data_IF_205333681805
#
_entry.id   IF_205333681805
#
_cell.length_a   1.000
_cell.length_b   1.000
_cell.length_c   1.000
_cell.angle_alpha   90.00
_cell.angle_beta   90.00
_cell.angle_gamma   90.00
#
_symmetry.space_group_name_H-M   'P 1'
#
loop_
_entity.id
_entity.type
_entity.pdbx_description
1 polymer ?
#
# COMPACT_ATOMS: atom_id res chain seq x y z
N UNK A 1 23.19 -12.09 -4.12
CA UNK A 1 22.53 -11.14 -4.64
C UNK A 1 22.76 -9.51 -4.17
N UNK A 2 23.10 -8.15 -4.35
CA UNK A 2 23.40 -7.33 -4.13
C UNK A 2 22.70 -6.52 -3.62
N UNK A 3 22.81 -6.37 -2.08
CA UNK A 3 21.68 -5.75 -0.92
C UNK A 3 20.69 -4.48 -2.05
N UNK A 4 21.55 -3.24 -2.34
CA UNK A 4 20.78 -2.39 -2.82
C UNK A 4 19.93 -2.84 -4.27
N UNK A 5 20.25 -3.98 -5.37
CA UNK A 5 18.93 -4.64 -6.09
C UNK A 5 17.57 -5.15 -5.24
N UNK A 6 18.47 -5.72 -3.85
CA UNK A 6 16.84 -6.18 -2.90
C UNK A 6 16.04 -5.12 -3.12
N UNK A 7 16.57 -4.14 -2.25
CA UNK A 7 15.95 -3.06 -1.71
C UNK A 7 15.31 -2.14 -2.69
N UNK A 8 15.89 -2.14 -3.79
CA UNK A 8 14.95 -1.84 -5.37
C UNK A 8 13.97 -2.47 -5.47
N UNK A 9 13.53 -3.77 -5.75
CA UNK A 9 12.69 -4.74 -5.96
C UNK A 9 11.73 -4.29 -4.20
N UNK A 10 12.06 -4.47 -3.60
CA UNK A 10 11.35 -4.62 -2.08
C UNK A 10 10.49 -2.90 -2.61
N UNK A 11 11.09 -1.83 -3.28
CA UNK A 11 10.95 -0.76 -3.56
C UNK A 11 9.60 -0.81 -4.65
N UNK A 12 10.00 -1.31 -5.67
CA UNK A 12 8.98 -1.81 -6.54
C UNK A 12 7.31 -2.49 -6.00
N UNK A 13 8.20 -3.59 -5.55
CA UNK A 13 6.87 -4.62 -4.85
C UNK A 13 6.20 -3.74 -3.67
N UNK A 14 6.89 -2.81 -2.91
CA UNK A 14 6.09 -1.60 -2.29
C UNK A 14 4.98 -0.80 -2.91
N UNK A 15 5.43 -0.04 -4.24
CA UNK A 15 3.96 0.29 -5.25
C UNK A 15 3.11 -0.71 -5.35
N UNK A 16 2.99 -1.58 -5.83
CA UNK A 16 1.99 -2.89 -6.32
C UNK A 16 1.10 -2.78 -4.84
N UNK A 17 1.70 -2.72 -3.18
CA UNK A 17 1.00 -3.47 -2.39
C UNK A 17 0.21 -2.30 -2.13
N UNK A 18 1.19 -1.09 -2.48
CA UNK A 18 -0.28 0.20 -2.25
C UNK A 18 -0.96 0.78 -3.15
N UNK A 19 -1.13 -0.12 -4.25
CA UNK A 19 -2.21 -0.29 -5.07
C UNK A 19 -3.09 -1.26 -4.70
N UNK A 20 -2.81 -2.91 -4.29
CA UNK A 20 -3.49 -3.50 -3.36
C UNK A 20 -4.42 -2.86 -1.79
N UNK A 21 -3.45 -2.12 -1.76
CA UNK A 21 -4.33 -0.82 0.13
C UNK A 21 -5.62 -0.66 -0.77
N UNK A 22 -5.67 0.32 -2.07
CA UNK A 22 -6.48 1.67 -2.31
C UNK A 22 -7.67 0.15 -2.62
N UNK A 23 -7.36 -0.71 -3.27
CA UNK A 23 -7.91 -1.77 -3.55
C UNK A 23 -8.87 -2.73 -2.43
N UNK A 24 -8.13 -2.51 -1.52
CA UNK A 24 -8.77 -3.36 -0.61
C UNK A 24 -9.25 -1.89 0.48
N UNK A 25 -9.14 -1.61 0.33
CA UNK A 25 -10.36 -0.50 0.64
C UNK A 25 -11.36 -0.19 0.03
N UNK A 26 -11.61 0.44 -1.31
CA UNK A 26 -12.49 -0.29 -2.07
C UNK A 26 -13.37 -1.29 -1.59
N UNK A 27 -12.89 -2.35 -2.01
CA UNK A 27 -13.94 -3.36 -1.44
C UNK A 27 -14.45 -3.42 -0.13
N UNK A 28 -13.50 -3.20 0.62
CA UNK A 28 -14.24 -2.93 2.21
C UNK A 28 -14.92 -2.24 2.50
N UNK A 29 -15.46 -1.07 1.38
CA UNK A 29 -16.78 -0.09 1.42
C UNK A 29 -17.69 -0.56 0.99
N UNK A 30 -17.22 -1.63 -0.23
CA UNK A 30 -18.65 -1.45 -0.74
C UNK A 30 -19.17 -2.76 -0.27
N UNK A 31 -18.69 -3.46 0.50
CA UNK A 31 -19.07 -4.44 1.28
C UNK A 31 -20.38 -3.88 2.37
N UNK A 32 -20.61 -2.28 2.70
CA UNK A 32 -21.18 -2.28 3.71
C UNK A 32 -22.72 -1.89 2.74
N UNK A 33 -22.71 -2.29 1.32
CA UNK A 33 -23.86 -1.93 0.56
C UNK A 33 -24.36 -0.08 0.81
N UNK A 34 -25.75 -0.26 0.07
CA UNK A 34 -26.02 1.63 -0.17
C UNK A 34 -27.16 1.64 0.66
N UNK A 35 -27.64 0.65 1.17
CA UNK A 35 -28.76 0.80 2.33
C UNK A 35 -28.98 -0.33 3.42
N UNK A 36 -28.90 -0.08 4.95
CA UNK A 36 -29.33 -0.79 6.12
C UNK A 36 -30.03 -0.17 6.61
N UNK A 37 -31.06 -1.10 7.61
CA UNK A 37 -31.51 -0.63 8.41
C UNK A 37 -31.49 -1.64 10.20
N UNK A 38 -30.59 -1.71 10.49
CA UNK A 38 -30.01 -2.70 11.43
C UNK A 38 -29.07 -2.35 12.50
N UNK A 39 -28.70 -3.10 13.21
CA UNK A 39 -28.08 -3.13 14.74
C UNK A 39 -26.36 -3.18 13.82
N UNK A 40 -25.58 -2.84 14.57
CA UNK A 40 -24.25 -2.84 14.13
C UNK A 40 -23.45 -3.29 15.32
N UNK A 41 -22.75 -4.21 15.22
CA UNK A 41 -21.56 -5.39 16.14
C UNK A 41 -20.34 -4.45 15.89
N UNK A 42 -19.39 -3.76 16.09
CA UNK A 42 -17.87 -3.51 15.84
C UNK A 42 -17.03 -4.31 16.34
N UNK A 43 -16.07 -5.36 15.74
CA UNK A 43 -15.14 -5.43 16.34
C UNK A 43 -14.32 -5.19 15.77
N UNK A 44 -12.49 -5.00 16.15
CA UNK A 44 -10.96 -4.50 15.46
C UNK A 44 -11.12 -5.40 14.05
N UNK A 45 -11.71 -6.69 13.79
CA UNK A 45 -11.53 -7.14 12.60
C UNK A 45 -12.96 -7.65 11.72
N UNK A 46 -13.78 -7.17 12.47
CA UNK A 46 -14.99 -7.50 11.49
C UNK A 46 -16.23 -6.45 11.90
N UNK A 47 -17.12 -6.10 11.13
CA UNK A 47 -18.36 -5.34 11.51
C UNK A 47 -19.28 -6.20 11.08
N UNK A 48 -20.34 -6.70 11.71
CA UNK A 48 -21.11 -7.35 11.88
C UNK A 48 -23.22 -6.59 11.81
N UNK A 49 -22.98 -6.58 10.38
CA UNK A 49 -24.55 -6.07 10.32
C UNK A 49 -25.82 -6.59 10.05
N UNK A 50 -26.44 -6.82 11.39
CA UNK A 50 -27.42 -7.41 11.95
C UNK A 50 -29.11 -6.38 11.43
N UNK A 51 -29.83 -7.65 10.55
CA UNK A 51 -31.36 -7.20 10.33
C UNK A 51 -32.11 -8.21 11.06
N UNK A 52 -33.13 -7.80 10.89
CA UNK A 52 -34.51 -8.88 11.48
C UNK A 52 -34.53 -10.39 10.76
N UNK A 53 -33.77 -10.53 9.77
CA UNK A 53 -33.43 -11.66 8.98
C UNK A 53 -31.95 -12.27 8.16
N UNK A 54 -31.11 -11.62 8.62
CA UNK A 54 -29.36 -11.83 8.50
C UNK A 54 -28.85 -11.16 9.31
N UNK A 55 -27.65 -12.03 9.56
CA UNK A 55 -26.31 -10.65 9.71
C UNK A 55 -25.19 -10.99 8.59
N UNK A 56 -24.98 -10.06 8.23
CA UNK A 56 -23.99 -9.79 7.21
C UNK A 56 -22.59 -9.51 7.82
N UNK A 57 -21.27 -10.31 8.03
CA UNK A 57 -20.48 -10.40 8.15
C UNK A 57 -19.36 -9.55 7.40
N UNK A 58 -18.95 -8.51 7.74
CA UNK A 58 -17.47 -7.46 6.82
C UNK A 58 -16.49 -7.85 7.58
N UNK A 59 -15.52 -8.14 7.16
CA UNK A 59 -14.14 -8.59 7.50
C UNK A 59 -13.28 -7.04 7.05
N UNK A 60 -12.47 -6.80 7.77
CA UNK A 60 -11.23 -5.86 7.80
C UNK A 60 -10.42 -6.38 7.67
N UNK A 61 -10.40 -6.59 5.97
CA UNK A 61 -9.03 -7.10 5.20
C UNK A 61 -7.77 -5.62 5.13
N UNK A 62 -8.46 -4.34 5.26
CA UNK A 62 -7.84 -3.53 5.16
C UNK A 62 -6.83 -3.07 6.47
N UNK A 63 -7.54 -3.46 7.56
CA UNK A 63 -6.48 -3.81 8.94
C UNK A 63 -5.70 -4.96 9.06
N UNK A 64 -5.71 -6.39 8.40
CA UNK A 64 -5.03 -7.11 8.38
C UNK A 64 -3.59 -7.06 7.60
N UNK A 65 -4.20 -6.17 6.39
CA UNK A 65 -3.08 -6.35 5.31
C UNK A 65 -2.24 -5.60 5.87
N UNK A 66 -2.63 -4.18 6.35
CA UNK A 66 -1.64 -3.22 7.22
C UNK A 66 -0.72 -4.02 8.09
N UNK A 67 -1.22 -4.89 8.93
CA UNK A 67 -0.28 -5.77 10.16
C UNK A 67 0.39 -6.45 9.46
N UNK A 68 0.08 -7.30 8.46
CA UNK A 68 1.13 -7.92 7.71
C UNK A 68 2.24 -7.57 7.10
N UNK A 69 1.80 -6.31 6.66
CA UNK A 69 2.92 -5.38 5.86
C UNK A 69 3.93 -4.87 6.86
N UNK A 70 3.34 -3.95 7.80
CA UNK A 70 4.15 -3.54 8.99
C UNK A 70 5.34 -4.59 9.38
N UNK A 71 4.77 -6.12 9.72
CA UNK A 71 5.63 -7.14 9.93
C UNK A 71 6.51 -7.47 8.61
N UNK A 72 6.40 -7.43 7.47
CA UNK A 72 7.48 -7.36 6.17
C UNK A 72 8.61 -5.79 6.13
N UNK A 73 7.46 -4.83 6.57
CA UNK A 73 8.48 -3.97 6.71
C UNK A 73 9.42 -3.92 8.13
N UNK A 74 9.36 -4.12 9.00
CA UNK A 74 10.03 -4.66 10.29
C UNK A 74 11.35 -5.31 9.71
N UNK A 75 10.73 -6.06 9.17
CA UNK A 75 11.54 -7.56 8.71
C UNK A 75 12.92 -7.26 7.67
N UNK A 76 12.37 -6.41 7.01
CA UNK A 76 13.27 -5.86 5.83
C UNK A 76 13.97 -4.80 6.15
N UNK A 77 13.52 -3.85 7.21
CA UNK A 77 14.42 -2.81 8.11
C UNK A 77 15.54 -3.93 8.91
N UNK A 78 15.41 -4.90 10.07
CA UNK A 78 16.42 -5.22 10.47
C UNK A 78 17.49 -6.43 9.69
N UNK A 79 16.58 -6.76 8.65
CA UNK A 79 17.61 -7.48 7.37
C UNK A 79 18.55 -6.71 6.75
N UNK A 80 18.18 -5.60 6.08
CA UNK A 80 18.81 -4.94 5.13
C UNK A 80 18.81 -3.21 5.59
N UNK A 81 18.32 -3.10 6.03
CA UNK A 81 18.00 -1.39 6.50
C UNK A 81 19.07 -0.77 7.24
N UNK A 82 20.09 -1.77 7.74
CA UNK A 82 20.99 -1.28 9.04
C UNK A 82 22.38 -1.34 7.92
N UNK A 83 22.60 -2.20 6.85
CA UNK A 83 23.72 -2.88 6.51
C UNK A 83 24.64 -0.85 5.34
N UNK A 84 25.63 -0.91 6.18
CA UNK A 84 26.37 0.28 5.14
C UNK A 84 26.83 -0.29 3.94
N UNK A 85 25.98 -1.21 2.97
CA UNK A 85 26.16 -1.18 1.78
C UNK A 85 25.33 -0.89 0.78
N UNK A 86 23.68 0.00 1.27
CA UNK A 86 23.07 0.16 0.80
C UNK A 86 23.97 1.80 0.29
N UNK A 87 24.14 2.15 -0.81
CA UNK A 87 24.62 3.48 -1.05
C UNK A 87 23.88 4.87 -0.95
N UNK A 88 22.58 4.42 -0.93
CA UNK A 88 21.44 5.96 -1.58
C UNK A 88 20.57 5.74 0.22
N UNK A 89 20.97 6.70 0.84
CA UNK A 89 20.23 6.67 1.88
C UNK A 89 18.56 7.03 1.65
N UNK A 90 17.75 6.84 0.33
CA UNK A 90 16.30 6.92 0.79
C UNK A 90 16.46 5.68 0.31
N UNK A 91 16.98 4.77 0.06
CA UNK A 91 16.58 3.04 0.18
C UNK A 91 16.67 2.29 0.73
N UNK A 92 17.74 3.53 2.14
CA UNK A 92 17.91 2.48 3.00
C UNK A 92 16.52 3.24 4.14
N UNK A 93 16.02 4.22 4.27
CA UNK A 93 14.89 5.05 5.12
C UNK A 93 13.61 4.39 4.53
N UNK A 94 13.50 4.10 2.85
CA UNK A 94 12.34 3.64 2.80
C UNK A 94 11.71 2.39 3.19
N UNK A 95 12.51 1.54 4.04
CA UNK A 95 11.31 0.38 5.30
C UNK A 95 11.06 1.32 6.26
N UNK A 96 11.90 2.21 6.86
CA UNK A 96 11.26 2.95 8.13
C UNK A 96 10.12 3.98 7.39
N UNK A 97 10.18 4.29 6.82
CA UNK A 97 9.10 5.56 6.28
C UNK A 97 7.75 4.74 5.87
N UNK A 98 7.67 3.44 5.25
CA UNK A 98 6.82 2.71 4.82
C UNK A 98 6.36 2.26 5.76
N UNK A 99 6.97 1.57 6.95
CA UNK A 99 6.51 1.40 8.09
C UNK A 99 6.06 2.01 9.02
N UNK A 100 6.35 3.66 9.04
CA UNK A 100 5.81 4.56 9.91
C UNK A 100 4.59 4.84 9.12
N UNK A 101 4.48 4.83 7.50
CA UNK A 101 2.72 4.93 7.04
C UNK A 101 2.04 3.78 7.65
N UNK A 102 2.49 3.04 7.46
CA UNK A 102 1.39 1.71 7.95
C UNK A 102 1.19 1.61 8.89
N UNK A 103 2.13 2.10 10.00
CA UNK A 103 1.32 2.23 11.44
C UNK A 103 0.44 3.44 11.39
N UNK A 104 0.23 4.67 10.78
CA UNK A 104 -0.65 5.35 10.73
C UNK A 104 -1.64 5.23 10.20
N UNK A 105 -1.85 4.23 9.23
CA UNK A 105 -2.99 3.45 8.14
C UNK A 105 -3.57 2.90 8.98
N UNK A 106 -3.00 1.75 10.19
CA UNK A 106 -3.25 0.94 10.96
C UNK A 106 -4.05 2.27 11.93
N UNK A 107 -3.83 3.02 12.76
CA UNK A 107 -4.17 3.92 13.50
C UNK A 107 -5.73 4.76 12.58
N UNK A 108 -5.43 4.82 11.67
CA UNK A 108 -6.91 5.57 11.29
C UNK A 108 -7.88 4.69 10.79
N UNK A 109 -7.52 3.19 10.29
CA UNK A 109 -8.50 2.06 9.88
C UNK A 109 -9.28 1.94 11.58
N UNK A 110 -8.52 1.99 12.60
CA UNK A 110 -9.29 1.45 13.33
C UNK A 110 -9.99 2.61 14.07
N UNK A 111 -9.69 4.26 14.17
CA UNK A 111 -10.11 5.15 14.48
C UNK A 111 -11.54 5.17 13.35
N UNK A 112 -11.36 5.29 12.15
CA UNK A 112 -13.02 4.97 11.04
C UNK A 112 -13.88 3.63 11.67
N UNK A 113 -12.80 2.06 11.83
CA UNK A 113 -14.05 1.15 12.67
C UNK A 113 -14.88 1.68 13.94
N UNK A 114 -14.53 2.07 15.03
CA UNK A 114 -14.83 2.67 16.27
C UNK A 114 -15.57 3.79 15.38
N UNK A 115 -16.01 4.68 14.79
CA UNK A 115 -16.73 6.19 14.04
C UNK A 115 -17.76 5.57 13.56
N UNK A 116 -18.15 4.05 12.74
CA UNK A 116 -19.23 3.40 12.44
C UNK A 116 -20.41 3.34 13.90
N UNK A 117 -21.42 3.58 13.71
CA UNK A 117 -22.24 3.89 14.87
C UNK A 117 -23.13 2.36 15.10
N UNK A 118 -23.24 2.01 15.90
CA UNK A 118 -24.39 0.93 16.93
C UNK A 118 -25.27 0.63 15.95
N UNK A 119 -25.78 1.50 15.47
CA UNK A 119 -27.31 1.29 14.51
C UNK A 119 -27.33 2.17 13.30
N UNK A 120 -27.52 1.46 12.50
CA UNK A 120 -28.11 2.29 10.84
C UNK A 120 -29.52 2.31 10.37
N UNK A 121 -29.83 2.91 10.37
CA UNK A 121 -31.35 3.52 9.95
C UNK A 121 -32.03 3.81 8.46
N UNK A 122 -30.98 3.96 7.82
CA UNK A 122 -31.38 4.22 6.28
C UNK A 122 -29.72 3.73 5.87
N UNK A 123 -29.13 4.84 4.26
CA UNK A 123 -28.56 5.09 3.71
C UNK A 123 -26.89 4.97 3.94
N UNK A 124 -26.42 4.09 3.21
CA UNK A 124 -25.05 4.70 3.85
C UNK A 124 -24.05 4.83 2.26
N UNK A 125 -23.73 6.20 2.53
CA UNK A 125 -22.89 6.64 1.43
C UNK A 125 -21.54 7.20 1.43
N UNK A 126 -20.61 6.30 0.76
CA UNK A 126 -19.36 6.49 0.68
C UNK A 126 -19.08 7.45 -0.08
N UNK A 127 -17.98 7.91 0.77
CA UNK A 127 -17.30 9.83 0.05
C UNK A 127 -15.85 8.97 0.36
N UNK A 128 -15.14 9.66 -0.55
CA UNK A 128 -13.54 9.47 -0.57
C UNK A 128 -12.64 9.48 0.47
N UNK A 129 -13.30 10.59 1.38
CA UNK A 129 -12.48 10.72 3.12
C UNK A 129 -13.61 10.23 3.99
N UNK A 130 -15.05 10.33 4.31
CA UNK A 130 -15.86 9.52 4.84
C UNK A 130 -17.26 9.14 4.20
N UNK A 131 -17.73 8.16 5.32
CA UNK A 131 -19.09 7.59 4.96
C UNK A 131 -19.65 7.98 5.90
N UNK A 132 -21.06 8.65 5.17
CA UNK A 132 -21.97 8.97 6.16
C UNK A 132 -23.27 7.64 6.57
N UNK A 133 -23.78 7.47 7.35
CA UNK A 133 -24.16 6.06 8.17
C UNK A 133 -25.53 7.31 8.36
N UNK A 134 -26.72 6.81 7.66
CA UNK A 134 -27.94 7.74 8.71
C UNK A 134 -28.47 6.59 9.81
N UNK A 135 -28.27 7.74 11.06
CA UNK A 135 -28.58 6.88 12.46
C UNK A 135 -29.99 6.82 12.20
N UNK A 136 -30.68 7.96 12.04
CA UNK A 136 -32.49 8.01 12.17
C UNK A 136 -32.21 8.76 10.71
N UNK A 137 -33.69 9.03 10.50
CA UNK A 137 -33.70 9.74 9.24
C UNK A 137 -33.67 11.29 9.19
N UNK A 138 -33.29 11.62 10.32
CA UNK A 138 -33.03 13.22 10.99
C UNK A 138 -31.24 13.69 11.28
N UNK A 139 -30.75 11.94 11.51
CA UNK A 139 -29.20 12.00 11.91
C UNK A 139 -28.28 11.66 10.84
N UNK A 140 -27.17 11.83 10.99
CA UNK A 140 -26.52 11.45 9.76
C UNK A 140 -24.51 11.01 11.26
N UNK A 141 -24.06 10.33 10.77
CA UNK A 141 -22.77 10.27 11.57
C UNK A 141 -21.80 9.89 10.45
N UNK A 142 -20.88 10.79 10.21
CA UNK A 142 -19.85 10.98 9.30
C UNK A 142 -18.82 9.76 9.95
N UNK A 143 -18.47 8.88 9.21
CA UNK A 143 -16.88 8.05 9.64
C UNK A 143 -15.89 8.71 8.57
N UNK A 144 -14.70 8.99 9.28
CA UNK A 144 -13.28 9.55 8.78
C UNK A 144 -12.38 8.26 8.08
N UNK A 145 -12.28 7.97 6.70
CA UNK A 145 -11.93 7.16 6.49
C UNK A 145 -10.55 8.10 5.79
N UNK A 146 -9.26 7.99 6.35
CA UNK A 146 -8.90 8.93 5.55
C UNK A 146 -7.45 7.28 5.07
N UNK A 147 -7.41 6.51 4.68
CA UNK A 147 -6.64 5.27 4.53
C UNK A 147 -6.50 5.34 2.90
N UNK A 148 -7.63 6.07 2.29
CA UNK A 148 -7.24 6.26 0.91
C UNK A 148 -6.17 7.11 0.33
N UNK A 149 -6.27 8.47 1.06
CA UNK A 149 -5.61 9.39 1.10
C UNK A 149 -3.73 8.85 1.68
N UNK A 150 -4.08 8.63 2.84
CA UNK A 150 -2.72 7.66 3.19
C UNK A 150 -2.09 6.59 2.56
N UNK A 151 -2.79 5.35 1.84
CA UNK A 151 -2.51 4.78 0.76
C UNK A 151 -2.05 5.43 -0.63
N UNK A 152 -2.78 6.30 -1.32
CA UNK A 152 -1.89 7.46 -2.51
C UNK A 152 -0.76 8.15 -2.01
N UNK A 153 -0.44 8.50 -0.78
CA UNK A 153 0.82 9.35 -0.20
C UNK A 153 1.58 8.02 -0.29
N UNK A 154 1.51 6.91 -0.08
CA UNK A 154 2.29 5.42 0.63
C UNK A 154 2.22 5.23 -0.88
N UNK A 155 1.80 4.82 -2.15
CA UNK A 155 2.48 5.09 -3.72
C UNK A 155 3.43 5.85 -4.10
N UNK A 156 2.83 7.45 -4.17
CA UNK A 156 3.66 8.32 -4.44
C UNK A 156 5.04 8.01 -3.83
N UNK A 157 5.14 8.06 -2.92
CA UNK A 157 5.97 8.36 -2.17
C UNK A 157 7.26 7.38 -2.84
N UNK A 158 6.33 5.91 -2.69
CA UNK A 158 7.54 4.35 -3.82
C UNK A 158 7.79 4.80 -4.81
N UNK A 159 6.68 5.40 -5.31
CA UNK A 159 7.05 5.69 -7.09
C UNK A 159 8.28 7.02 -6.94
N UNK A 160 8.28 8.08 -6.46
CA UNK A 160 9.68 8.62 -5.80
C UNK A 160 11.24 8.13 -5.71
N UNK A 161 11.08 7.36 -4.81
CA UNK A 161 11.81 6.86 -4.31
C UNK A 161 12.62 5.42 -5.18
N UNK A 162 11.36 5.01 -6.03
CA UNK A 162 12.07 4.33 -7.36
C UNK A 162 12.55 4.83 -8.31
N UNK A 163 12.04 6.19 -8.65
CA UNK A 163 12.75 6.91 -10.00
C UNK A 163 13.94 7.60 -9.57
N UNK A 164 13.89 8.40 -8.21
CA UNK A 164 15.44 8.76 -7.53
C UNK A 164 16.54 7.99 -7.76
N UNK A 165 16.44 6.38 -7.22
CA UNK A 165 17.23 5.42 -7.02
C UNK A 165 17.68 4.78 -8.32
N UNK A 166 17.10 5.11 -9.47
CA UNK A 166 17.41 4.16 -10.41
C UNK A 166 19.06 4.20 -10.99
N UNK A 167 19.46 3.18 -11.82
CA UNK A 167 20.44 2.87 -11.84
C UNK A 167 21.12 3.91 -13.10
N UNK A 168 22.12 4.39 -13.10
CA UNK A 168 22.15 5.34 -14.24
C UNK A 168 22.09 4.40 -15.57
N UNK A 169 21.33 4.35 -16.68
CA UNK A 169 21.49 4.26 -17.92
C UNK A 169 22.63 3.40 -18.21
N UNK A 170 23.14 2.82 -18.37
CA UNK A 170 24.45 2.23 -18.96
C UNK A 170 23.78 2.00 -20.34
N UNK A 171 24.72 3.03 -21.17
CA UNK A 171 24.56 3.45 -22.57
C UNK A 171 25.07 1.98 -23.12
N UNK A 172 24.32 1.47 -23.32
CA UNK A 172 24.33 0.15 -24.00
C UNK A 172 25.02 -0.08 -25.63
N UNK A 173 25.01 0.80 -25.79
CA UNK A 173 25.23 1.43 -27.54
C UNK A 173 26.42 1.31 -27.60
N UNK A 174 26.96 1.69 -26.50
CA UNK A 174 28.80 2.00 -26.44
C UNK A 174 28.96 0.98 -26.26
N UNK A 175 28.74 -0.54 -25.44
CA UNK A 175 29.81 -0.94 -25.24
C UNK A 175 29.56 -2.01 -26.33
N UNK A 176 28.03 -2.52 -26.98
CA UNK A 176 27.99 -3.02 -28.51
C UNK A 176 28.54 -2.64 -29.53
N UNK A 177 28.93 -1.75 -29.87
CA UNK A 177 29.96 -0.68 -30.75
C UNK A 177 31.07 -1.42 -30.37
N UNK A 178 32.13 -1.35 -29.40
CA UNK A 178 33.31 -1.38 -29.07
C UNK A 178 33.80 -2.79 -28.94
N UNK A 179 32.79 -3.66 -29.05
CA UNK A 179 33.37 -5.26 -28.59
C UNK A 179 32.78 -5.39 -30.14
N UNK A 180 31.72 -5.23 -31.17
CA UNK A 180 31.87 -5.05 -32.63
C UNK A 180 33.15 -4.90 -32.88
N UNK A 181 33.59 -3.31 -33.07
CA UNK A 181 34.97 -3.03 -33.06
C UNK A 181 36.01 -3.85 -33.21
N UNK A 182 36.07 -4.32 -32.13
CA UNK A 182 37.11 -5.34 -31.76
C UNK A 182 37.19 -6.51 -32.42
N UNK A 183 35.69 -7.37 -32.99
CA UNK A 183 35.79 -8.44 -32.74
C UNK A 183 36.03 -8.25 -35.02
N UNK A 184 35.95 -7.08 -35.25
CA UNK A 184 36.17 -6.90 -36.60
C UNK A 184 37.25 -6.90 -36.72
N UNK A 185 38.15 -5.82 -36.14
CA UNK A 185 39.44 -5.63 -35.66
C UNK A 185 40.74 -7.29 -35.89
N UNK A 186 40.03 -8.20 -34.82
CA UNK A 186 40.36 -9.73 -35.12
C UNK A 186 40.28 -10.35 -36.15
N UNK A 187 39.14 -9.83 -36.47
CA UNK A 187 39.15 -10.62 -38.01
C UNK A 187 40.06 -10.34 -39.08
N UNK A 188 40.35 -8.98 -39.14
CA UNK A 188 40.89 -8.27 -40.85
C UNK A 188 42.89 -8.70 -39.72
N UNK A 189 43.29 -8.86 -38.41
CA UNK A 189 44.75 -9.64 -38.31
C UNK A 189 44.81 -10.84 -38.46
N UNK A 190 43.17 -11.41 -38.61
CA UNK A 190 43.68 -12.88 -38.88
C UNK A 190 43.62 -13.05 -40.49
N UNK A 191 43.97 -12.23 -41.08
CA UNK A 191 43.74 -12.56 -42.74
C UNK A 191 45.44 -12.16 -43.48
N UNK A 192 46.03 -11.86 -42.70
CA UNK A 192 47.31 -11.69 -43.04
C UNK A 192 48.40 -13.35 -42.72
#
# INVERSE_FOLDING_TARGET
MNKTSIMRTYVHFSIVIGLYFLLAIVLYNNRFGTNFHGLVTVTLFNVHLETLYETNTIFNMPLVSYFIFLVLNILVFVLIGRHKDVTTQSLRDVAIYNGLITVVMIASQIVYVYMIPDRIGGLIENNYLYTDFYYTSSRIVKAINLNYVLALIYVVYNMVVSITTMPPKEDKEFVDEVLQEEALLQQFLKEE
#
